data_IF_321085951002
#
_entry.id   IF_321085951002
#
_cell.length_a   1.000
_cell.length_b   1.000
_cell.length_c   1.000
_cell.angle_alpha   90.00
_cell.angle_beta   90.00
_cell.angle_gamma   90.00
#
_symmetry.space_group_name_H-M   'P 1'
#
loop_
_entity.id
_entity.type
_entity.pdbx_description
1 polymer ?
#
# COMPACT_ATOMS: atom_id res chain seq x y z
N UNK A 1 -18.70 -9.45 14.20
CA UNK A 1 -17.94 -8.91 13.10
C UNK A 1 -16.85 -8.32 13.44
N UNK A 2 -15.61 -8.73 12.99
CA UNK A 2 -14.66 -7.55 13.15
C UNK A 2 -14.84 -6.20 12.37
N UNK A 3 -14.33 -5.02 13.68
CA UNK A 3 -14.26 -3.61 12.97
C UNK A 3 -13.23 -3.69 12.39
N UNK A 4 -13.00 -3.33 11.37
CA UNK A 4 -11.55 -2.64 10.52
C UNK A 4 -11.72 -0.95 10.48
N UNK A 5 -10.42 -0.43 11.48
CA UNK A 5 -9.94 0.89 11.60
C UNK A 5 -10.23 1.53 10.07
N UNK A 6 -11.24 1.81 9.12
CA UNK A 6 -11.70 2.34 7.74
C UNK A 6 -10.63 3.48 7.89
N UNK A 7 -10.50 4.74 8.58
CA UNK A 7 -9.82 5.85 8.50
C UNK A 7 -8.38 5.59 8.20
N UNK A 8 -7.92 4.41 9.13
CA UNK A 8 -6.25 4.51 9.23
C UNK A 8 -5.84 3.78 8.41
N UNK A 9 -6.94 2.66 7.94
CA UNK A 9 -6.57 2.23 6.17
C UNK A 9 -6.25 3.29 5.32
N UNK A 10 -7.18 4.12 4.88
CA UNK A 10 -7.18 4.95 4.35
C UNK A 10 -5.96 5.65 4.56
N UNK A 11 -5.72 6.58 5.35
CA UNK A 11 -4.43 7.47 5.98
C UNK A 11 -3.56 6.50 5.09
N UNK A 12 -3.23 5.30 5.69
CA UNK A 12 -1.59 4.74 5.09
C UNK A 12 -2.31 3.83 3.77
N UNK A 13 -2.94 3.60 2.99
CA UNK A 13 -2.97 3.70 1.35
C UNK A 13 -2.94 5.23 0.74
N UNK A 14 -3.08 6.30 1.23
CA UNK A 14 -2.85 7.70 0.72
C UNK A 14 -1.24 7.75 1.11
N UNK A 15 -0.36 7.87 2.15
CA UNK A 15 0.49 7.92 2.37
C UNK A 15 1.32 6.70 1.46
N UNK A 16 1.01 5.69 1.06
CA UNK A 16 1.65 4.66 0.24
C UNK A 16 1.44 5.26 -1.35
N UNK A 17 0.47 5.49 -1.53
CA UNK A 17 0.44 6.28 -2.70
C UNK A 17 1.17 7.38 -3.16
N UNK A 18 1.50 8.39 -1.88
CA UNK A 18 2.09 9.66 -1.71
C UNK A 18 3.56 9.48 -2.47
N UNK A 19 4.33 8.39 -1.46
CA UNK A 19 5.61 8.10 -1.55
C UNK A 19 5.84 7.29 -2.88
N UNK A 20 4.61 6.34 -3.43
CA UNK A 20 4.94 5.91 -4.94
C UNK A 20 5.22 6.94 -5.95
N UNK A 21 4.22 7.81 -5.57
CA UNK A 21 4.00 9.10 -6.79
C UNK A 21 5.59 9.59 -6.46
N UNK A 22 5.65 9.76 -5.24
CA UNK A 22 7.34 11.03 -5.37
C UNK A 22 8.60 10.09 -5.90
N UNK A 23 8.16 9.09 -6.04
CA UNK A 23 9.44 7.71 -6.47
C UNK A 23 9.38 7.66 -7.70
N UNK A 24 8.27 7.93 -8.27
CA UNK A 24 8.62 7.67 -10.16
C UNK A 24 7.31 6.23 -10.29
N UNK A 25 7.14 6.27 -9.30
CA UNK A 25 6.15 4.23 -9.63
C UNK A 25 4.70 4.38 -9.88
N UNK A 26 4.46 4.83 -10.81
CA UNK A 26 3.08 4.90 -11.54
C UNK A 26 1.96 3.45 -11.69
N UNK A 27 3.14 2.41 -11.96
CA UNK A 27 2.29 1.06 -11.91
C UNK A 27 1.66 0.72 -10.53
N UNK A 28 1.97 1.22 -9.45
CA UNK A 28 1.38 0.56 -8.27
C UNK A 28 0.23 1.54 -7.40
N UNK A 29 0.51 2.68 -8.03
CA UNK A 29 -0.48 4.03 -7.90
C UNK A 29 -1.91 3.69 -8.12
N UNK A 30 -1.92 2.94 -9.64
CA UNK A 30 -3.35 2.58 -9.62
C UNK A 30 -3.98 1.20 -9.23
N UNK A 31 -3.69 0.68 -8.69
CA UNK A 31 -3.37 -0.17 -7.96
C UNK A 31 -4.38 0.03 -6.68
N UNK A 32 -3.77 1.09 -6.03
CA UNK A 32 -4.30 1.97 -4.17
C UNK A 32 -5.14 2.82 -4.72
N UNK A 33 -5.27 3.33 -6.35
CA UNK A 33 -6.25 4.17 -6.31
C UNK A 33 -7.49 3.32 -6.35
N UNK A 34 -7.46 1.90 -7.08
CA UNK A 34 -8.30 1.26 -7.00
C UNK A 34 -8.97 0.63 -5.51
N UNK A 35 -8.18 0.88 -4.81
CA UNK A 35 -8.53 0.08 -3.58
C UNK A 35 -9.06 1.10 -2.77
N UNK A 36 -8.62 2.42 -2.86
CA UNK A 36 -9.03 3.55 -1.96
C UNK A 36 -10.52 3.64 -2.41
N UNK A 37 -10.89 4.14 -3.58
CA UNK A 37 -11.90 3.89 -4.11
C UNK A 37 -13.67 2.84 -3.54
N UNK A 38 -12.74 1.84 -2.74
CA UNK A 38 -13.39 0.55 -2.50
C UNK A 38 -13.86 0.92 -0.80
N UNK A 39 -12.88 1.59 -0.34
CA UNK A 39 -13.10 2.72 0.90
C UNK A 39 -13.99 4.11 1.07
N UNK A 40 -14.68 4.16 -0.20
CA UNK A 40 -15.41 5.50 -0.41
C UNK A 40 -16.89 4.91 0.30
N UNK A 41 -17.90 6.28 0.55
CA UNK A 41 -19.13 5.39 1.46
C UNK A 41 -20.27 4.47 0.08
N UNK A 42 -20.65 3.60 0.90
CA UNK A 42 -20.48 2.65 2.25
C UNK A 42 -19.31 1.61 1.47
N UNK A 43 -18.45 1.88 2.57
CA UNK A 43 -16.95 1.23 2.88
C UNK A 43 -17.15 -0.01 2.59
N UNK A 44 -16.50 -0.89 1.04
CA UNK A 44 -16.23 -2.19 1.32
C UNK A 44 -14.63 -2.86 1.40
N UNK A 45 -14.46 -2.85 3.07
CA UNK A 45 -12.90 -2.93 3.38
C UNK A 45 -12.76 -4.37 2.90
N UNK A 46 -14.04 -5.86 2.49
CA UNK A 46 -13.54 -6.60 2.00
C UNK A 46 -13.03 -6.75 0.78
N UNK A 47 -13.70 -5.93 -0.01
CA UNK A 47 -12.78 -5.65 -1.54
C UNK A 47 -11.50 -5.54 -1.49
N UNK A 48 -11.44 -3.85 -0.57
CA UNK A 48 -10.87 -3.09 -0.18
C UNK A 48 -9.03 -4.47 0.23
N UNK A 49 -9.52 -4.92 1.13
CA UNK A 49 -8.31 -6.03 1.73
C UNK A 49 -7.90 -6.72 0.41
N UNK A 50 -9.00 -7.95 -0.22
CA UNK A 50 -8.84 -8.38 -1.09
C UNK A 50 -7.87 -8.25 -2.49
N UNK A 51 -8.06 -6.79 -2.75
CA UNK A 51 -7.59 -5.64 -3.63
C UNK A 51 -6.00 -5.65 -2.97
N UNK A 52 -5.71 -5.31 -2.13
CA UNK A 52 -4.37 -5.07 -1.42
C UNK A 52 -3.57 -6.27 -1.09
N UNK A 53 -4.77 -7.48 -0.91
CA UNK A 53 -3.63 -8.98 -0.97
C UNK A 53 -3.73 -9.36 -2.49
N UNK A 54 -4.33 -9.21 -3.30
CA UNK A 54 -3.94 -9.73 -4.74
C UNK A 54 -2.94 -9.08 -5.15
N UNK A 55 -2.83 -7.69 -5.17
CA UNK A 55 -1.34 -6.62 -5.14
C UNK A 55 -0.41 -7.47 -4.48
N UNK A 56 -0.37 -7.73 -3.59
CA UNK A 56 0.93 -7.83 -2.77
C UNK A 56 1.58 -9.50 -3.06
N UNK A 57 0.13 -10.27 -4.24
CA UNK A 57 0.59 -11.56 -4.48
C UNK A 57 1.09 -12.02 -5.83
N UNK A 58 2.32 -13.20 -5.43
CA UNK A 58 2.97 -13.45 -7.04
C UNK A 58 4.40 -12.85 -6.65
N UNK A 59 5.43 -13.63 -7.94
CA UNK A 59 6.36 -13.09 -8.32
C UNK A 59 6.45 -11.75 -8.66
N UNK A 60 7.23 -11.07 -8.13
CA UNK A 60 7.54 -9.76 -9.13
C UNK A 60 5.88 -8.72 -8.46
N UNK A 61 5.24 -9.21 -7.55
CA UNK A 61 4.31 -8.16 -7.23
C UNK A 61 4.97 -7.03 -6.56
N UNK A 62 4.16 -6.26 -6.02
CA UNK A 62 3.81 -5.25 -4.77
C UNK A 62 5.18 -5.64 -3.58
N UNK A 63 5.00 -6.67 -3.13
CA UNK A 63 5.59 -6.92 -1.78
C UNK A 63 6.88 -6.90 -2.31
N UNK A 64 7.43 -7.46 -3.84
CA UNK A 64 8.93 -7.55 -3.85
C UNK A 64 9.30 -5.98 -4.24
N UNK A 65 8.56 -5.13 -4.65
CA UNK A 65 9.00 -3.94 -5.07
C UNK A 65 10.05 -3.13 -4.27
N UNK A 66 11.11 -2.82 -4.63
CA UNK A 66 12.40 -1.91 -4.22
C UNK A 66 12.50 -0.34 -4.80
N UNK A 67 12.14 0.25 -4.39
CA UNK A 67 12.60 1.53 -4.62
C UNK A 67 13.94 1.97 -5.05
N UNK A 68 14.84 1.67 -6.24
CA UNK A 68 15.88 2.04 -6.89
C UNK A 68 16.57 3.49 -6.57
N UNK A 69 17.29 3.97 -5.77
CA UNK A 69 18.22 5.08 -5.43
C UNK A 69 19.98 4.88 -5.64
N UNK A 70 20.77 6.19 -6.57
CA UNK A 70 21.99 5.46 -6.64
C UNK A 70 22.93 6.12 -5.12
N UNK A 71 22.50 6.95 -4.69
CA UNK A 71 22.74 7.29 -2.71
C UNK A 71 22.06 5.95 -2.21
N UNK A 72 22.95 5.23 -1.72
CA UNK A 72 22.84 4.10 -0.17
C UNK A 72 21.90 4.39 0.47
N UNK A 73 21.87 5.86 1.05
CA UNK A 73 21.30 5.87 2.45
C UNK A 73 20.09 6.04 2.29
N UNK A 74 19.93 6.66 1.12
CA UNK A 74 18.45 7.53 0.35
C UNK A 74 17.23 5.99 0.03
N UNK A 75 18.51 5.41 -0.42
CA UNK A 75 17.68 3.50 -1.16
C UNK A 75 17.53 2.89 -0.16
N UNK A 76 18.30 3.01 1.23
CA UNK A 76 17.65 2.64 2.50
C UNK A 76 16.69 3.15 3.24
N UNK A 77 16.45 4.69 3.25
CA UNK A 77 15.73 5.30 3.81
C UNK A 77 14.43 4.80 3.13
N UNK A 78 14.37 5.30 1.82
CA UNK A 78 12.71 5.20 1.38
C UNK A 78 12.07 3.69 1.28
N UNK A 79 13.34 2.60 1.43
CA UNK A 79 12.69 1.47 1.22
C UNK A 79 12.16 0.83 2.58
N UNK A 80 12.53 1.45 3.94
CA UNK A 80 12.50 1.39 5.35
C UNK A 80 11.18 1.41 5.35
N UNK A 81 10.69 3.42 4.69
CA UNK A 81 9.14 3.94 4.62
C UNK A 81 8.24 3.06 3.82
N UNK A 82 8.88 2.24 2.91
CA UNK A 82 7.68 1.82 2.14
C UNK A 82 7.25 0.44 3.06
N UNK A 83 8.45 -0.23 3.12
CA UNK A 83 8.04 -1.33 3.90
C UNK A 83 6.93 -1.34 5.68
N UNK A 84 7.42 -0.36 5.86
CA UNK A 84 6.88 0.11 7.33
C UNK A 84 5.25 0.47 7.01
N UNK A 85 4.74 1.12 5.52
CA UNK A 85 4.00 1.34 5.21
C UNK A 85 3.08 -0.14 4.98
N UNK A 86 3.63 -0.48 4.64
CA UNK A 86 3.29 -2.35 4.46
C UNK A 86 2.83 -3.23 4.83
N UNK A 87 3.97 -3.23 5.96
CA UNK A 87 3.86 -3.53 7.20
C UNK A 87 2.57 -3.33 8.33
N UNK A 88 2.18 -2.50 8.53
CA UNK A 88 0.89 -1.42 9.12
C UNK A 88 -0.29 -1.90 8.53
N UNK A 89 -0.94 -1.80 7.05
CA UNK A 89 -1.13 -2.20 5.81
C UNK A 89 -1.50 -3.62 6.28
N UNK A 90 -0.45 -4.56 6.18
CA UNK A 90 -0.90 -5.89 6.42
C UNK A 90 -1.73 -6.48 7.86
N UNK A 91 -1.03 -5.78 9.21
CA UNK A 91 -1.46 -5.58 10.29
C UNK A 91 -3.38 -5.59 10.03
N UNK A 92 -3.68 -3.78 9.75
CA UNK A 92 -4.44 -4.12 9.70
C UNK A 92 -5.60 -4.69 8.69
N UNK A 93 -5.46 -4.74 7.38
CA UNK A 93 -5.82 -5.91 7.11
C UNK A 93 -5.73 -7.58 7.09
N UNK A 94 -5.65 -7.76 8.67
CA UNK A 94 -4.97 -9.11 8.71
C UNK A 94 -4.49 -10.01 7.83
N UNK A 95 -3.72 -10.03 6.82
CA UNK A 95 -2.82 -10.66 6.01
C UNK A 95 -1.92 -11.67 6.12
#
# INVERSE_FOLDING_TARGET
MAEYPVGEIRQLLVALRDLLQQEGESNWVYGIDGILQLLEEPPDVNGARSGYKTMCGGYGSFSDLIIWKDDFEDRRRVNRLLDDLRNKLCVLFRL
#
